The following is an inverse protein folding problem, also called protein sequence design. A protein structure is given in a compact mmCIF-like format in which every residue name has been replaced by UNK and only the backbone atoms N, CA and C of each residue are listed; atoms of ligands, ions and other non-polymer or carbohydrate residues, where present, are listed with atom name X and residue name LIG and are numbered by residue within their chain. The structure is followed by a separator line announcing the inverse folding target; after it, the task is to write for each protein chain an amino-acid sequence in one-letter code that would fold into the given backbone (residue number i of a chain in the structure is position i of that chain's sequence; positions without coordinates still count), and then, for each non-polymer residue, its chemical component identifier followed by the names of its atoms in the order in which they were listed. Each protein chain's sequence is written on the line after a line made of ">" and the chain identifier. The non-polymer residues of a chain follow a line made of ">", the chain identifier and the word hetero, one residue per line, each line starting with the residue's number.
data_IF_298879730504
#
_entry.id   IF_298879730504
#
_cell.length_a   1.000
_cell.length_b   1.000
_cell.length_c   1.000
_cell.angle_alpha   90.00
_cell.angle_beta   90.00
_cell.angle_gamma   90.00
#
_symmetry.space_group_name_H-M   'P 1'
#
loop_
_entity.id
_entity.type
_entity.pdbx_description
1 polymer ?
#
# COMPACT_ATOMS: atom_id res chain seq x y z
N UNK A 1 29.23 29.18 -4.68
CA UNK A 1 27.57 28.83 -5.11
C UNK A 1 28.22 27.78 -5.64
N UNK A 2 27.06 27.03 -5.18
CA UNK A 2 27.14 25.03 -5.32
C UNK A 2 26.68 25.17 -6.78
N UNK A 3 27.54 24.87 -7.89
CA UNK A 3 27.31 24.13 -9.08
C UNK A 3 25.52 23.63 -9.34
N UNK A 4 25.13 24.01 -10.19
CA UNK A 4 23.92 23.22 -10.26
C UNK A 4 23.72 21.86 -10.95
N UNK A 5 24.87 21.27 -11.28
CA UNK A 5 25.28 19.77 -11.36
C UNK A 5 25.09 18.82 -9.96
N UNK A 6 25.40 19.77 -8.52
CA UNK A 6 25.31 19.30 -7.42
C UNK A 6 23.41 19.08 -6.98
N UNK A 7 23.23 20.25 -7.24
CA UNK A 7 21.40 19.74 -7.18
C UNK A 7 20.37 18.83 -7.47
N UNK A 8 20.64 18.54 -9.14
CA UNK A 8 20.34 17.60 -9.89
C UNK A 8 20.88 16.15 -9.26
N UNK A 9 22.09 16.31 -8.74
CA UNK A 9 22.35 14.73 -8.14
C UNK A 9 22.04 13.86 -6.53
N UNK A 10 21.52 15.44 -5.94
CA UNK A 10 20.61 14.74 -4.79
C UNK A 10 19.20 14.89 -4.99
N UNK A 11 18.79 15.48 -6.07
CA UNK A 11 17.54 15.13 -6.45
C UNK A 11 17.11 13.87 -6.90
N UNK A 12 18.31 13.19 -7.69
CA UNK A 12 18.09 11.65 -8.21
C UNK A 12 18.21 10.82 -6.67
N UNK A 13 19.61 11.07 -6.03
CA UNK A 13 19.45 9.91 -4.67
C UNK A 13 18.19 10.47 -3.74
N UNK A 14 17.36 11.40 -3.98
CA UNK A 14 16.12 11.04 -3.45
C UNK A 14 15.23 10.38 -3.82
N UNK A 15 14.86 10.67 -5.31
CA UNK A 15 13.65 9.61 -5.76
C UNK A 15 13.92 8.07 -5.59
N UNK A 16 15.64 7.63 -5.60
CA UNK A 16 15.84 6.35 -5.72
C UNK A 16 15.16 5.62 -4.28
N UNK A 17 15.52 6.19 -3.17
CA UNK A 17 14.64 5.88 -1.71
C UNK A 17 13.52 5.66 -1.57
N UNK A 18 12.49 5.93 -2.51
CA UNK A 18 10.90 6.05 -2.52
C UNK A 18 10.20 4.65 -2.57
N UNK A 19 11.07 3.73 -3.25
CA UNK A 19 10.68 2.14 -3.64
C UNK A 19 10.45 1.43 -2.00
N UNK A 20 9.53 1.97 -1.51
CA UNK A 20 9.26 0.81 -0.23
C UNK A 20 9.45 -0.34 -0.57
N UNK A 21 9.83 -0.94 0.96
CA UNK A 21 10.47 -2.51 0.54
C UNK A 21 9.17 -3.15 1.61
N UNK A 22 9.04 -4.75 1.02
CA UNK A 22 8.57 -5.22 2.31
C UNK A 22 8.47 -6.58 1.75
N UNK A 23 9.66 -7.24 3.04
CA UNK A 23 10.11 -8.16 2.84
C UNK A 23 9.80 -9.12 4.22
N UNK A 24 10.20 -10.69 4.23
CA UNK A 24 9.74 -11.64 5.24
C UNK A 24 11.02 -12.05 5.87
N UNK A 25 11.17 -11.79 7.21
CA UNK A 25 12.40 -12.20 8.07
C UNK A 25 12.15 -13.76 8.44
N UNK A 26 12.27 -14.49 8.50
CA UNK A 26 12.20 -16.16 8.46
C UNK A 26 12.65 -16.90 9.43
N UNK A 27 13.86 -15.93 9.95
CA UNK A 27 14.61 -16.15 11.49
C UNK A 27 14.14 -15.62 12.45
N UNK A 28 13.24 -14.43 12.36
CA UNK A 28 12.71 -13.82 13.70
C UNK A 28 10.65 -14.02 13.58
N UNK A 29 10.72 -14.44 12.41
CA UNK A 29 9.14 -14.92 12.42
C UNK A 29 8.53 -13.51 12.09
N UNK A 30 8.94 -12.51 11.20
CA UNK A 30 8.52 -11.37 11.16
C UNK A 30 8.23 -10.72 10.02
N UNK A 31 7.47 -9.68 9.38
CA UNK A 31 7.56 -8.69 8.36
C UNK A 31 8.70 -7.42 8.06
N UNK A 32 9.06 -7.30 7.48
CA UNK A 32 10.12 -6.08 7.81
C UNK A 32 9.11 -5.26 6.66
N UNK A 33 8.94 -3.83 6.89
CA UNK A 33 8.60 -3.01 6.29
C UNK A 33 9.98 -2.09 6.10
N UNK A 34 9.88 -1.33 5.25
CA UNK A 34 11.04 -0.16 5.00
C UNK A 34 11.94 -0.36 6.06
N UNK A 35 12.68 -1.63 6.38
CA UNK A 35 13.76 -1.47 7.06
C UNK A 35 13.51 -2.39 8.47
N UNK A 36 12.08 -2.03 8.69
CA UNK A 36 11.88 -1.95 10.64
C UNK A 36 11.13 -3.26 10.27
N UNK A 37 11.02 -3.73 11.54
CA UNK A 37 9.86 -5.03 11.96
C UNK A 37 8.61 -4.29 12.05
N UNK A 38 7.67 -5.22 10.94
CA UNK A 38 6.26 -4.69 10.74
C UNK A 38 5.05 -5.72 11.08
N UNK A 39 3.69 -5.37 11.61
CA UNK A 39 3.11 -6.08 12.13
C UNK A 39 1.59 -5.58 11.39
N UNK A 40 1.28 -6.23 10.38
CA UNK A 40 -0.33 -6.08 10.05
C UNK A 40 -1.30 -6.21 11.13
N UNK A 41 -2.51 -4.97 11.02
CA UNK A 41 -3.72 -5.03 11.78
C UNK A 41 -4.86 -4.84 10.68
N UNK A 42 -5.30 -5.85 9.83
CA UNK A 42 -5.76 -5.78 8.82
C UNK A 42 -7.62 -6.14 9.23
N UNK A 43 -8.36 -5.87 8.22
CA UNK A 43 -9.73 -5.63 8.08
C UNK A 43 -10.46 -5.64 6.72
N UNK A 44 -11.82 -6.69 6.53
CA UNK A 44 -12.16 -7.31 5.02
C UNK A 44 -12.95 -5.60 4.85
N UNK A 45 -12.28 -5.21 3.67
CA UNK A 45 -13.31 -3.83 2.75
C UNK A 45 -13.02 -4.62 1.73
N UNK A 46 -14.13 -4.81 1.23
CA UNK A 46 -14.95 -5.63 -0.38
C UNK A 46 -15.74 -4.67 -0.97
N UNK A 47 -14.66 -3.76 -2.04
CA UNK A 47 -15.10 -2.95 -2.92
C UNK A 47 -16.23 -2.94 -3.66
N UNK A 48 -16.57 -3.84 -4.23
CA UNK A 48 -17.64 -4.29 -5.01
C UNK A 48 -19.01 -4.54 -4.44
N UNK A 49 -18.68 -3.92 -2.92
CA UNK A 49 -20.16 -4.59 -1.85
C UNK A 49 -20.02 -2.93 -1.40
N UNK A 50 -19.92 -1.75 -2.02
CA UNK A 50 -19.42 -0.56 -1.40
C UNK A 50 -19.50 0.54 -2.45
N UNK A 51 -20.99 1.32 -2.78
CA UNK A 51 -20.61 2.23 -3.42
C UNK A 51 -19.59 3.39 -3.67
N UNK A 52 -18.60 3.32 -4.66
CA UNK A 52 -17.93 3.97 -4.93
C UNK A 52 -17.34 5.37 -3.98
N UNK A 53 -18.60 6.34 -4.07
CA UNK A 53 -18.46 7.39 -3.19
C UNK A 53 -18.46 7.15 -1.74
N UNK A 54 -18.41 5.99 -1.33
CA UNK A 54 -18.77 5.60 0.20
C UNK A 54 -17.03 5.05 0.44
N UNK A 55 -16.07 5.05 -0.32
CA UNK A 55 -14.64 4.13 -0.42
C UNK A 55 -13.78 4.84 0.95
N UNK A 56 -13.67 6.22 0.32
CA UNK A 56 -12.86 7.38 1.22
C UNK A 56 -13.58 7.35 2.56
N UNK A 57 -14.68 7.70 2.79
CA UNK A 57 -15.45 7.61 4.11
C UNK A 57 -15.27 5.85 4.83
N UNK A 58 -15.28 4.90 4.56
CA UNK A 58 -14.65 3.45 4.79
C UNK A 58 -13.28 3.18 5.15
N UNK A 59 -12.62 3.81 4.02
CA UNK A 59 -11.08 3.66 4.53
C UNK A 59 -10.71 4.63 6.11
N UNK A 60 -10.96 5.64 5.94
CA UNK A 60 -11.15 6.42 6.73
C UNK A 60 -11.54 5.84 8.20
N UNK A 61 -12.62 5.73 8.22
CA UNK A 61 -12.95 4.98 9.46
C UNK A 61 -12.06 3.76 10.02
N UNK A 62 -12.00 2.55 8.99
CA UNK A 62 -10.96 1.92 9.42
C UNK A 62 -9.68 2.43 9.98
N UNK A 63 -9.04 3.26 9.49
CA UNK A 63 -7.61 3.90 9.47
C UNK A 63 -8.14 4.47 11.34
N UNK A 64 -9.39 5.46 11.25
CA UNK A 64 -9.56 5.81 12.77
C UNK A 64 -9.84 4.59 13.79
N UNK A 65 -9.80 3.49 13.49
CA UNK A 65 -10.14 2.30 14.47
C UNK A 65 -8.83 1.17 14.29
N UNK A 66 -7.66 2.37 13.79
CA UNK A 66 -6.41 1.56 14.14
C UNK A 66 -5.41 0.70 13.36
N UNK A 67 -6.17 0.16 12.54
CA UNK A 67 -6.44 -0.57 11.06
C UNK A 67 -5.01 -0.14 10.66
N UNK A 68 -3.82 -0.71 10.50
CA UNK A 68 -2.80 -0.39 9.43
C UNK A 68 -2.54 -0.87 7.92
N UNK A 69 -3.59 -2.00 7.46
CA UNK A 69 -3.79 -2.56 6.50
C UNK A 69 -5.67 -2.35 6.22
N UNK A 70 -5.50 -2.82 4.80
CA UNK A 70 -7.24 -3.63 4.62
C UNK A 70 -6.60 -4.86 3.67
N UNK A 71 -7.85 -6.12 3.67
CA UNK A 71 -8.00 -7.09 3.23
C UNK A 71 -9.27 -6.84 1.79
N UNK A 72 -8.52 -7.03 0.89
CA UNK A 72 -10.23 -7.43 0.14
C UNK A 72 -10.01 -8.39 -1.16
N UNK A 73 -10.93 -8.51 -1.10
CA UNK A 73 -11.38 -9.63 -2.91
C UNK A 73 -11.28 -8.71 -3.90
N UNK A 74 -11.15 -9.47 -5.37
CA UNK A 74 -11.43 -9.07 -6.14
C UNK A 74 -11.77 -10.10 -6.95
N UNK A 75 -13.32 -10.11 -7.06
CA UNK A 75 -13.74 -10.90 -7.53
C UNK A 75 -14.12 -11.36 -9.32
N UNK A 76 -13.70 -12.55 -9.83
CA UNK A 76 -13.44 -12.36 -11.00
C UNK A 76 -14.79 -11.96 -11.99
N UNK A 77 -16.09 -12.69 -11.21
CA UNK A 77 -17.05 -12.23 -11.90
C UNK A 77 -17.79 -10.48 -12.23
N UNK A 78 -17.19 -9.97 -11.54
CA UNK A 78 -17.67 -8.38 -11.26
C UNK A 78 -16.65 -7.67 -12.68
N UNK A 79 -15.72 -8.35 -12.90
CA UNK A 79 -14.61 -7.69 -13.54
C UNK A 79 -15.13 -8.34 -15.07
N UNK A 80 -15.49 -9.53 -15.10
CA UNK A 80 -15.74 -10.20 -16.17
C UNK A 80 -16.83 -11.05 -16.34
N UNK A 81 -17.87 -10.32 -16.83
CA UNK A 81 -19.26 -10.74 -16.51
C UNK A 81 -19.20 -11.81 -17.52
N UNK A 82 -18.70 -11.78 -18.90
CA UNK A 82 -19.02 -12.78 -19.95
C UNK A 82 -17.31 -13.15 -20.45
N UNK A 83 -16.91 -13.94 -21.13
CA UNK A 83 -15.35 -14.39 -21.65
C UNK A 83 -14.98 -13.12 -22.34
N UNK A 84 -13.73 -12.61 -21.92
CA UNK A 84 -13.38 -11.60 -22.60
C UNK A 84 -13.51 -10.49 -22.48
N UNK A 85 -14.52 -9.82 -21.78
CA UNK A 85 -15.23 -8.65 -21.38
C UNK A 85 -15.56 -8.27 -19.92
#
# INVERSE_FOLDING_TARGET
>A
MLSFTKFLALLACFYSTYAGTFTIDYTKHQFIKDGKPFRFISGSIHYFRIHPDHWDDRLKRVRALGLNAVETYVPWNFHEPMPGR
#
